data_IF_377573611773
#
_entry.id   IF_377573611773
#
_cell.length_a   1.000
_cell.length_b   1.000
_cell.length_c   1.000
_cell.angle_alpha   90.00
_cell.angle_beta   90.00
_cell.angle_gamma   90.00
#
_symmetry.space_group_name_H-M   'P 1'
#
loop_
_entity.id
_entity.type
_entity.pdbx_description
1 polymer ?
#
# COMPACT_ATOMS: atom_id res chain seq x y z
N UNK A 1 -3.06 -5.62 -2.97
CA UNK A 1 -3.82 -4.40 -3.49
C UNK A 1 -3.89 -5.30 -4.86
N UNK A 2 -5.42 -5.28 -5.74
CA UNK A 2 -5.46 -6.01 -6.92
C UNK A 2 -6.03 -4.83 -7.97
N UNK A 3 -5.29 -4.99 -9.35
CA UNK A 3 -5.92 -4.00 -9.84
C UNK A 3 -6.41 -4.98 -11.21
N UNK A 4 -7.24 -4.15 -11.92
CA UNK A 4 -7.59 -5.21 -12.95
C UNK A 4 -8.10 -4.34 -14.25
N UNK A 5 -7.96 -5.09 -15.61
CA UNK A 5 -7.68 -4.06 -16.69
C UNK A 5 -8.57 -4.81 -17.33
N UNK A 6 -9.07 -4.10 -18.13
CA UNK A 6 -10.68 -4.74 -19.37
C UNK A 6 -9.55 -4.46 -21.09
N UNK A 7 -9.26 -5.44 -21.42
CA UNK A 7 -8.90 -4.84 -22.71
C UNK A 7 -10.34 -4.44 -23.60
N UNK A 8 -9.56 -3.12 -24.43
CA UNK A 8 -10.71 -2.29 -24.99
C UNK A 8 -10.58 -3.60 -26.88
N UNK A 9 -9.65 -3.84 -27.12
CA UNK A 9 -9.74 -4.77 -28.13
C UNK A 9 -9.87 -6.12 -27.76
N UNK A 10 -11.24 -6.76 -28.51
CA UNK A 10 -11.44 -8.20 -28.47
C UNK A 10 -10.17 -8.97 -28.79
N UNK A 11 -9.75 -8.38 -30.20
CA UNK A 11 -9.18 -9.30 -31.40
C UNK A 11 -7.53 -9.23 -31.06
N UNK A 12 -7.06 -8.26 -30.21
CA UNK A 12 -5.89 -7.66 -29.36
C UNK A 12 -5.66 -7.73 -28.10
N UNK A 13 -6.67 -8.60 -27.39
CA UNK A 13 -6.63 -8.39 -25.83
C UNK A 13 -5.26 -9.49 -25.46
N UNK A 14 -5.02 -9.97 -26.12
CA UNK A 14 -3.63 -10.63 -24.86
C UNK A 14 -2.59 -9.40 -25.39
N UNK A 15 -2.25 -8.93 -26.82
CA UNK A 15 -1.07 -8.25 -27.02
C UNK A 15 -1.37 -6.67 -26.01
N UNK A 16 -2.38 -5.93 -25.90
CA UNK A 16 -3.08 -5.04 -25.30
C UNK A 16 -2.37 -5.53 -23.06
N UNK A 17 -3.05 -6.51 -23.08
CA UNK A 17 -2.74 -6.85 -21.97
C UNK A 17 -1.41 -7.23 -21.64
N UNK A 18 -0.25 -7.52 -22.15
CA UNK A 18 1.05 -7.84 -22.27
C UNK A 18 2.05 -6.72 -21.87
N UNK A 19 1.42 -5.39 -22.68
CA UNK A 19 2.04 -4.31 -22.90
C UNK A 19 1.10 -3.67 -21.50
N UNK A 20 0.14 -4.04 -20.58
CA UNK A 20 0.02 -3.47 -19.68
C UNK A 20 0.03 -3.83 -18.48
N UNK A 21 0.44 -5.00 -18.62
CA UNK A 21 1.48 -5.84 -17.42
C UNK A 21 2.21 -5.28 -17.38
N UNK A 22 3.14 -4.81 -18.81
CA UNK A 22 4.91 -4.74 -18.11
C UNK A 22 4.27 -2.81 -18.24
N UNK A 23 3.68 -2.21 -18.28
CA UNK A 23 3.30 -0.64 -17.69
C UNK A 23 2.98 -1.17 -16.72
N UNK A 24 2.34 -1.52 -16.01
CA UNK A 24 2.11 -2.03 -14.69
C UNK A 24 2.69 -2.59 -13.59
N UNK A 25 3.95 -3.26 -14.03
CA UNK A 25 5.05 -3.45 -13.45
C UNK A 25 5.93 -2.38 -12.78
N UNK A 26 6.33 -1.25 -14.46
CA UNK A 26 7.04 -0.07 -13.98
C UNK A 26 6.16 0.74 -13.15
N UNK A 27 5.12 1.39 -13.34
CA UNK A 27 4.61 2.18 -12.59
C UNK A 27 4.09 2.03 -11.27
N UNK A 28 3.96 0.51 -10.76
CA UNK A 28 3.68 0.01 -9.50
C UNK A 28 4.94 -0.76 -8.62
N UNK A 29 5.72 -0.49 -9.28
CA UNK A 29 7.01 -0.86 -8.57
C UNK A 29 7.74 0.34 -7.24
N UNK A 30 7.02 1.31 -7.95
CA UNK A 30 7.52 2.67 -6.77
C UNK A 30 6.46 3.07 -6.59
N UNK A 31 5.89 3.88 -5.63
CA UNK A 31 4.83 4.73 -5.33
C UNK A 31 5.12 5.58 -4.56
N UNK A 32 4.80 6.98 -4.76
CA UNK A 32 4.76 8.09 -3.70
C UNK A 32 3.66 8.23 -2.70
N UNK A 33 3.86 7.95 -1.42
CA UNK A 33 3.04 7.81 -0.36
C UNK A 33 3.22 9.16 0.62
N UNK A 34 2.64 10.74 0.40
CA UNK A 34 3.06 11.59 1.13
C UNK A 34 4.57 12.23 0.45
N UNK A 35 5.69 12.15 1.42
CA UNK A 35 6.72 12.41 0.98
C UNK A 35 7.86 11.11 0.95
N UNK A 36 7.12 10.02 1.29
CA UNK A 36 7.99 8.93 1.00
C UNK A 36 7.80 8.12 0.29
N UNK A 37 8.73 7.41 -0.70
CA UNK A 37 8.77 6.37 -1.67
C UNK A 37 8.49 4.83 -1.55
N UNK A 38 7.30 4.19 -2.05
CA UNK A 38 7.83 2.72 -1.28
C UNK A 38 7.36 2.03 -2.05
N UNK A 39 8.41 0.85 -2.32
CA UNK A 39 8.39 -0.05 -3.31
C UNK A 39 7.51 -1.32 -2.88
N UNK A 40 7.27 -1.59 -4.16
CA UNK A 40 5.94 -2.84 -4.68
C UNK A 40 6.92 -3.77 -4.02
N UNK A 41 6.03 -4.94 -2.98
CA UNK A 41 6.61 -6.48 -3.16
C UNK A 41 5.32 -7.33 -3.52
N UNK A 42 6.03 -8.44 -4.05
CA UNK A 42 5.09 -9.67 -5.31
C UNK A 42 4.67 -8.93 -5.86
N UNK A 43 4.71 -8.58 -6.64
CA UNK A 43 4.16 -8.13 -8.02
C UNK A 43 4.24 -9.40 -8.93
N UNK A 44 3.17 -9.83 -9.63
CA UNK A 44 2.51 -10.87 -10.09
C UNK A 44 1.03 -10.56 -11.11
N UNK A 45 0.83 -10.78 -12.15
CA UNK A 45 -0.10 -11.15 -12.83
C UNK A 45 -0.69 -12.08 -13.42
N UNK A 46 -1.87 -11.83 -13.26
CA UNK A 46 -2.74 -13.18 -13.85
C UNK A 46 -3.66 -13.11 -15.22
N UNK A 47 -3.86 -13.78 -16.06
CA UNK A 47 -5.07 -13.68 -16.62
C UNK A 47 -5.54 -14.68 -16.55
N UNK A 48 -7.14 -14.14 -16.63
CA UNK A 48 -8.61 -14.95 -16.22
C UNK A 48 -9.42 -14.94 -17.21
N UNK A 49 -10.12 -15.60 -17.75
CA UNK A 49 -11.00 -15.34 -18.71
C UNK A 49 -10.46 -13.50 -19.93
N UNK A 50 -9.64 -13.62 -20.07
CA UNK A 50 -9.14 -12.58 -20.81
C UNK A 50 -9.13 -10.87 -20.10
N UNK A 51 -9.60 -11.29 -19.17
CA UNK A 51 -8.97 -9.91 -18.21
C UNK A 51 -7.53 -10.42 -17.45
N UNK A 52 -6.88 -8.87 -17.90
CA UNK A 52 -5.94 -8.96 -17.01
C UNK A 52 -5.90 -8.96 -14.92
N UNK A 53 -5.60 -9.53 -14.44
CA UNK A 53 -5.32 -9.51 -12.92
C UNK A 53 -3.88 -9.09 -12.12
N UNK A 54 -3.74 -7.75 -11.80
CA UNK A 54 -2.65 -7.15 -11.72
C UNK A 54 -2.00 -7.26 -9.74
N UNK A 55 -1.59 -8.25 -9.03
CA UNK A 55 -1.36 -8.20 -7.63
C UNK A 55 -0.33 -7.90 -7.32
N UNK A 56 -0.36 -6.48 -6.13
CA UNK A 56 0.60 -5.88 -5.66
C UNK A 56 0.59 -5.94 -3.89
N UNK A 57 1.72 -6.11 -3.01
CA UNK A 57 1.81 -5.48 -1.77
C UNK A 57 2.46 -4.29 -1.49
N UNK A 58 1.98 -3.52 -0.16
CA UNK A 58 2.94 -2.71 -0.04
C UNK A 58 3.27 -2.52 1.48
N UNK A 59 4.18 -2.70 1.59
CA UNK A 59 4.60 -2.81 2.74
C UNK A 59 4.75 -1.50 3.90
N UNK A 60 3.27 -0.93 3.75
CA UNK A 60 3.17 0.27 4.38
C UNK A 60 2.47 0.68 5.97
N UNK A 61 3.55 1.03 6.60
CA UNK A 61 2.55 0.89 8.09
C UNK A 61 2.07 2.24 8.41
N UNK A 62 1.25 2.69 8.60
CA UNK A 62 -0.12 3.92 8.76
C UNK A 62 0.43 3.80 10.36
N UNK A 63 0.61 5.27 10.97
CA UNK A 63 0.47 5.19 12.11
C UNK A 63 -0.37 6.14 12.50
N UNK A 64 -1.82 5.57 13.24
CA UNK A 64 -2.59 6.79 13.56
C UNK A 64 -2.55 7.34 14.58
N UNK A 65 -2.45 8.45 14.31
CA UNK A 65 -2.90 9.92 15.63
C UNK A 65 -4.15 9.25 16.06
N UNK A 66 -3.76 8.65 17.50
CA UNK A 66 -5.04 8.47 18.33
C UNK A 66 -4.50 10.10 18.85
N UNK A 67 -5.81 11.10 18.82
CA UNK A 67 -5.52 12.48 20.13
C UNK A 67 -5.10 11.59 20.99
N UNK A 68 -3.80 12.76 21.78
CA UNK A 68 -3.41 11.91 22.86
C UNK A 68 -4.70 11.44 23.95
N UNK A 69 -4.82 10.13 23.75
CA UNK A 69 -5.57 9.73 25.15
C UNK A 69 -4.24 10.15 26.41
N UNK A 70 -4.90 11.59 27.31
CA UNK A 70 -3.77 11.75 28.26
C UNK A 70 -3.23 10.75 28.76
N UNK A 71 -1.83 11.61 28.41
CA UNK A 71 -0.76 10.68 29.20
C UNK A 71 -0.83 10.66 30.57
N UNK A 72 -0.87 9.42 31.17
CA UNK A 72 -0.59 9.17 32.34
C UNK A 72 -0.14 10.28 33.42
N UNK A 73 -1.12 10.73 34.29
CA UNK A 73 -1.02 12.08 35.17
C UNK A 73 0.42 11.43 35.81
N UNK A 74 1.34 12.91 36.16
CA UNK A 74 2.41 13.03 37.13
C UNK A 74 1.65 12.87 38.20
N UNK A 75 2.28 11.80 38.99
CA UNK A 75 2.60 11.72 40.60
C UNK A 75 3.38 12.33 41.34
N UNK A 76 2.80 13.39 41.91
CA UNK A 76 3.39 14.36 42.85
C UNK A 76 3.68 13.63 44.09
N UNK A 77 4.73 13.06 44.24
CA UNK A 77 5.62 12.54 45.84
C UNK A 77 5.39 13.36 46.62
N UNK A 78 4.50 13.89 47.43
CA UNK A 78 4.71 14.80 48.63
C UNK A 78 5.35 13.95 49.94
N UNK A 79 6.96 14.01 49.83
CA UNK A 79 8.00 13.57 51.06
C UNK A 79 7.22 14.09 52.10
N UNK A 80 6.48 13.99 52.87
CA UNK A 80 6.81 14.64 54.18
C UNK A 80 7.65 14.10 55.19
N UNK A 81 8.64 14.92 55.15
CA UNK A 81 9.86 14.62 56.27
C UNK A 81 8.80 14.89 57.71
N UNK A 82 8.48 14.04 58.07
CA UNK A 82 7.73 14.20 59.82
C UNK A 82 8.96 14.01 60.77
N UNK A 83 8.96 15.02 61.62
CA UNK A 83 9.70 14.74 62.63
C UNK A 83 11.05 15.00 63.07
#
# INVERSE_FOLDING_TARGET
MIVQYFPQSKDLSNEENADMAEHLYSCLEFITVGENVVMGQDLHNEMVEGVLYFYIRYPIRIVRNSIAAELMGEVKVNAKSGQ
#
